data_IF_852351213807
#
_entry.id   IF_852351213807
#
_cell.length_a   1.000
_cell.length_b   1.000
_cell.length_c   1.000
_cell.angle_alpha   90.00
_cell.angle_beta   90.00
_cell.angle_gamma   90.00
#
_symmetry.space_group_name_H-M   'P 1'
#
loop_
_entity.id
_entity.type
_entity.pdbx_description
1 polymer ?
#
# COMPACT_ATOMS: atom_id res chain seq x y z
N UNK A 1 -18.27 4.37 2.24
CA UNK A 1 -16.84 5.11 2.61
C UNK A 1 -15.91 4.35 3.28
N UNK A 2 -14.66 4.61 2.89
CA UNK A 2 -13.70 3.73 3.36
C UNK A 2 -12.82 4.38 4.49
N UNK A 3 -12.56 2.75 5.54
CA UNK A 3 -11.95 2.88 7.12
C UNK A 3 -10.49 2.42 6.73
N UNK A 4 -9.45 3.04 7.74
CA UNK A 4 -8.06 2.51 8.25
C UNK A 4 -8.31 2.41 9.51
N UNK A 5 -8.75 0.99 9.47
CA UNK A 5 -8.37 0.22 10.90
C UNK A 5 -6.74 -0.67 11.14
N UNK A 6 -6.54 -0.21 12.38
CA UNK A 6 -5.42 -1.05 13.11
C UNK A 6 -5.22 -2.34 12.18
N UNK A 7 -4.17 -3.28 11.43
CA UNK A 7 -4.58 -4.34 11.74
C UNK A 7 -3.79 -5.14 13.19
N UNK A 8 -4.84 -6.08 12.62
CA UNK A 8 -4.71 -6.99 14.06
C UNK A 8 -3.75 -9.06 13.78
N UNK A 9 -3.40 -9.07 14.94
CA UNK A 9 -3.03 -10.31 14.60
C UNK A 9 -4.05 -11.69 13.98
N UNK A 10 -5.22 -11.32 14.24
CA UNK A 10 -6.25 -12.04 13.84
C UNK A 10 -6.95 -12.20 12.18
N UNK A 11 -5.92 -10.54 11.57
CA UNK A 11 -6.29 -10.45 10.16
C UNK A 11 -4.87 -11.50 9.15
N UNK A 12 -3.48 -11.70 10.30
CA UNK A 12 -2.43 -12.46 9.61
C UNK A 12 -2.87 -13.29 8.46
N UNK A 13 -4.13 -14.50 9.00
CA UNK A 13 -4.02 -15.58 8.09
C UNK A 13 -4.78 -15.26 6.39
N UNK A 14 -5.69 -14.04 6.41
CA UNK A 14 -5.78 -13.26 5.35
C UNK A 14 -4.65 -12.61 4.49
N UNK A 15 -4.33 -12.25 5.30
CA UNK A 15 -2.62 -11.48 4.75
C UNK A 15 -2.14 -12.45 4.21
N UNK A 16 -1.46 -13.62 4.42
CA UNK A 16 -0.98 -14.87 4.60
C UNK A 16 -1.69 -15.41 2.65
N UNK A 17 -3.00 -15.57 2.73
CA UNK A 17 -3.90 -16.13 1.65
C UNK A 17 -3.68 -15.31 0.76
N UNK A 18 -3.64 -13.66 0.85
CA UNK A 18 -3.78 -12.93 -0.07
C UNK A 18 -2.20 -12.13 -1.05
N UNK A 19 -0.83 -12.75 0.12
CA UNK A 19 -0.04 -12.48 -0.75
C UNK A 19 0.56 -14.31 -1.31
N UNK A 20 0.11 -14.79 -1.18
CA UNK A 20 0.44 -15.96 -1.41
C UNK A 20 -0.14 -16.12 -3.07
N UNK A 21 -1.45 -15.73 -3.19
CA UNK A 21 -2.34 -15.29 -4.51
C UNK A 21 -1.46 -14.21 -4.98
N UNK A 22 -0.82 -13.75 -4.92
CA UNK A 22 -0.60 -11.78 -5.44
C UNK A 22 0.56 -12.40 -6.28
N UNK A 23 0.56 -12.26 -7.56
CA UNK A 23 1.55 -12.48 -8.44
C UNK A 23 2.98 -11.49 -8.29
N UNK A 24 2.60 -10.75 -7.47
CA UNK A 24 4.13 -9.59 -7.07
C UNK A 24 4.08 -10.29 -6.05
N UNK A 25 3.76 -10.43 -5.23
CA UNK A 25 4.59 -11.05 -3.88
C UNK A 25 4.13 -12.46 -3.39
N UNK A 26 4.09 -13.62 -3.81
CA UNK A 26 4.22 -14.65 -3.78
C UNK A 26 5.28 -15.59 -3.82
N UNK A 27 6.34 -15.01 -4.46
CA UNK A 27 7.57 -15.06 -4.57
C UNK A 27 8.22 -15.18 -2.95
N UNK A 28 8.16 -13.58 -2.54
CA UNK A 28 8.57 -13.28 -1.42
C UNK A 28 7.85 -13.84 0.33
N UNK A 29 6.30 -14.60 -0.32
CA UNK A 29 5.71 -15.20 0.45
C UNK A 29 6.29 -16.34 0.63
N UNK A 30 6.68 -17.32 -0.09
CA UNK A 30 7.06 -18.29 -0.14
C UNK A 30 8.02 -18.65 0.47
N UNK A 31 9.47 -17.68 0.49
CA UNK A 31 10.78 -17.49 0.92
C UNK A 31 10.56 -17.05 2.34
N UNK A 32 9.83 -16.22 2.83
CA UNK A 32 9.95 -15.11 3.94
C UNK A 32 8.65 -15.52 5.28
N UNK A 33 7.74 -16.25 4.35
CA UNK A 33 6.51 -16.45 5.07
C UNK A 33 5.53 -14.95 4.55
N UNK A 34 4.11 -15.34 4.40
CA UNK A 34 3.19 -14.86 4.08
C UNK A 34 2.63 -13.84 4.98
N UNK A 35 3.04 -12.56 4.14
CA UNK A 35 2.48 -11.51 5.01
C UNK A 35 3.48 -10.72 5.88
N UNK A 36 4.70 -11.30 5.39
CA UNK A 36 5.64 -11.02 6.35
C UNK A 36 6.11 -9.42 6.52
N UNK A 37 6.28 -9.44 5.43
CA UNK A 37 6.85 -7.38 5.04
C UNK A 37 5.69 -6.29 5.36
N UNK A 38 4.18 -6.92 5.63
CA UNK A 38 3.27 -6.40 6.00
C UNK A 38 3.51 -6.12 7.53
N UNK A 39 3.75 -7.14 8.52
CA UNK A 39 3.09 -7.58 9.91
C UNK A 39 4.33 -7.70 10.34
N UNK A 40 5.96 -7.95 9.87
CA UNK A 40 6.97 -8.57 10.69
C UNK A 40 7.94 -7.21 10.52
N UNK A 41 7.77 -6.22 10.10
CA UNK A 41 8.72 -5.15 10.33
C UNK A 41 8.50 -3.97 11.76
N UNK A 42 9.24 -4.04 12.75
CA UNK A 42 9.14 -3.09 13.73
C UNK A 42 9.40 -1.95 13.73
N UNK A 43 10.02 -1.69 12.22
CA UNK A 43 10.02 0.14 12.05
C UNK A 43 8.95 0.90 11.56
N UNK A 44 8.00 0.05 11.30
CA UNK A 44 6.75 0.42 10.70
C UNK A 44 6.01 1.58 11.70
N UNK A 45 5.80 2.91 10.66
CA UNK A 45 4.82 3.71 11.56
C UNK A 45 3.12 3.38 12.08
N UNK A 46 2.82 2.37 11.02
CA UNK A 46 1.83 2.28 10.87
C UNK A 46 1.09 0.77 10.13
N UNK A 47 0.50 0.56 10.21
CA UNK A 47 0.10 -1.10 9.90
C UNK A 47 -1.45 -0.66 9.82
N UNK A 48 -2.38 -0.96 8.79
CA UNK A 48 -3.39 -0.71 8.47
C UNK A 48 -4.48 -1.74 7.58
N UNK A 49 -5.55 -2.00 8.05
CA UNK A 49 -6.43 -2.71 7.24
C UNK A 49 -7.25 -1.60 7.02
N UNK A 50 -7.57 -1.71 5.45
CA UNK A 50 -8.32 -0.58 4.72
C UNK A 50 -9.81 -1.26 4.11
N UNK A 51 -10.71 -0.75 4.62
CA UNK A 51 -12.36 -1.66 4.28
C UNK A 51 -13.33 -0.32 3.76
N UNK A 52 -13.59 -0.63 2.58
CA UNK A 52 -14.64 -0.25 2.53
C UNK A 52 -16.66 -1.04 2.74
N UNK A 53 -17.38 -0.23 2.21
CA UNK A 53 -18.53 -1.37 3.22
C UNK A 53 -18.81 -2.55 2.84
N UNK A 54 -18.27 -2.65 1.78
CA UNK A 54 -18.20 -4.61 1.80
C UNK A 54 -16.99 -5.08 2.78
N UNK A 55 -16.30 -4.69 3.30
CA UNK A 55 -15.38 -5.65 4.13
C UNK A 55 -13.95 -5.36 3.36
N UNK A 56 -12.76 -5.57 3.95
CA UNK A 56 -11.70 -5.39 3.80
C UNK A 56 -11.14 -5.45 2.33
N UNK A 57 -10.56 -4.30 1.68
CA UNK A 57 -10.15 -4.55 0.33
C UNK A 57 -8.24 -4.74 0.19
N UNK A 58 -7.54 -3.80 1.29
CA UNK A 58 -6.37 -4.26 1.15
C UNK A 58 -5.92 -4.25 2.65
N UNK A 59 -4.08 -4.59 3.06
CA UNK A 59 -3.74 -4.06 3.80
C UNK A 59 -2.72 -2.90 3.59
N UNK A 60 -2.45 -2.24 4.06
CA UNK A 60 -1.00 -1.04 4.17
C UNK A 60 0.10 -1.16 4.95
N UNK A 61 1.30 -1.25 4.85
CA UNK A 61 2.16 -0.76 5.71
C UNK A 61 2.63 0.50 5.58
N UNK A 62 3.17 1.33 6.39
CA UNK A 62 3.41 2.59 5.98
C UNK A 62 4.58 2.70 6.84
N UNK A 63 5.96 3.07 6.29
CA UNK A 63 7.39 3.24 6.56
C UNK A 63 8.21 4.45 6.76
N UNK A 64 8.73 5.31 7.67
CA UNK A 64 9.64 6.55 7.63
C UNK A 64 10.86 6.10 6.67
N UNK A 65 11.08 6.18 5.73
CA UNK A 65 12.16 6.49 5.00
C UNK A 65 12.46 7.72 4.55
N UNK A 66 14.18 8.30 5.73
CA UNK A 66 14.96 9.39 5.50
C UNK A 66 13.24 10.36 5.99
N UNK A 67 13.01 11.39 4.94
CA UNK A 67 12.11 12.47 4.62
C UNK A 67 10.91 11.87 3.86
N UNK A 68 10.51 10.59 3.86
CA UNK A 68 9.73 10.32 2.41
C UNK A 68 8.61 9.26 3.49
N UNK A 69 7.60 9.35 3.10
CA UNK A 69 6.54 7.91 3.64
C UNK A 69 6.69 6.39 2.43
N UNK A 70 7.39 5.51 2.98
CA UNK A 70 7.22 4.62 2.02
C UNK A 70 6.09 3.88 1.95
N UNK A 71 4.95 3.77 1.22
CA UNK A 71 4.30 2.62 1.35
C UNK A 71 3.77 1.48 0.77
N UNK A 72 3.22 0.51 1.62
CA UNK A 72 3.67 -0.89 1.28
C UNK A 72 2.09 -1.30 1.02
N UNK A 73 1.75 -1.96 0.13
CA UNK A 73 -0.17 -2.61 -0.21
C UNK A 73 0.35 -3.74 -0.70
N UNK A 74 -0.83 -4.63 -0.04
CA UNK A 74 -1.11 -6.50 0.05
C UNK A 74 -2.92 -5.88 -0.41
N UNK A 75 -3.04 -5.84 -1.85
CA UNK A 75 -4.32 -6.19 -2.32
C UNK A 75 -5.12 -7.23 -2.07
N UNK A 76 -6.46 -7.04 -2.35
CA UNK A 76 -7.37 -8.32 -2.19
C UNK A 76 -7.19 -9.07 -3.66
N UNK A 77 -7.58 -10.77 -3.71
CA UNK A 77 -7.48 -10.90 -5.24
C UNK A 77 -8.65 -10.51 -5.29
N UNK A 78 -8.60 -10.72 -6.80
CA UNK A 78 -10.06 -10.01 -8.23
C UNK A 78 -11.55 -10.82 -7.34
N UNK A 79 -10.96 -12.09 -7.35
CA UNK A 79 -12.47 -12.90 -7.09
C UNK A 79 -12.93 -13.24 -6.04
N UNK A 80 -12.14 -11.97 -4.94
CA UNK A 80 -12.77 -11.63 -3.89
C UNK A 80 -13.36 -10.32 -3.35
N UNK A 81 -12.72 -9.50 -4.23
CA UNK A 81 -12.93 -7.68 -4.28
C UNK A 81 -12.56 -7.63 -5.22
N UNK A 82 -13.68 -6.96 -6.32
CA UNK A 82 -13.90 -6.57 -7.92
C UNK A 82 -12.56 -5.56 -7.66
N UNK A 83 -12.53 -5.31 -9.19
CA UNK A 83 -10.91 -4.39 -9.70
C UNK A 83 -11.66 -2.83 -9.38
N UNK A 84 -13.16 -2.74 -9.81
CA UNK A 84 -13.49 -1.89 -9.24
C UNK A 84 -13.84 -1.04 -7.98
N UNK A 85 -13.89 -2.12 -6.93
CA UNK A 85 -13.95 -2.02 -5.26
C UNK A 85 -12.48 -1.35 -5.24
N UNK A 86 -11.17 -1.97 -5.53
CA UNK A 86 -9.77 -1.76 -4.98
C UNK A 86 -9.36 -0.28 -5.91
N UNK A 87 -10.14 -0.19 -7.16
CA UNK A 87 -9.55 1.20 -7.49
C UNK A 87 -10.37 2.65 -7.04
N UNK A 88 -11.61 2.07 -6.25
CA UNK A 88 -12.00 3.23 -5.29
C UNK A 88 -11.53 3.28 -4.30
N UNK A 89 -11.30 2.11 -3.34
CA UNK A 89 -10.51 2.49 -2.27
C UNK A 89 -9.10 3.05 -2.58
N UNK A 90 -8.15 2.64 -3.31
CA UNK A 90 -7.01 3.92 -3.47
C UNK A 90 -7.60 5.18 -3.86
N UNK A 91 -8.33 5.31 -4.38
CA UNK A 91 -8.80 6.86 -5.18
C UNK A 91 -9.15 7.30 -3.84
N UNK A 92 -9.97 7.19 -2.74
CA UNK A 92 -10.28 7.52 -1.27
C UNK A 92 -8.95 7.70 -0.10
N UNK A 93 -8.51 6.71 -0.47
CA UNK A 93 -7.21 6.09 0.88
C UNK A 93 -6.30 7.18 0.36
N UNK A 94 -5.72 7.38 -0.64
CA UNK A 94 -4.95 8.70 -1.19
C UNK A 94 -4.65 9.93 -0.37
N UNK A 95 -5.67 10.34 -0.31
CA UNK A 95 -5.94 11.89 0.46
C UNK A 95 -5.33 11.26 1.49
N UNK A 96 -6.06 10.40 2.41
CA UNK A 96 -5.97 10.00 4.06
C UNK A 96 -4.32 9.69 3.72
N UNK A 97 -3.64 9.17 3.19
CA UNK A 97 -2.18 8.83 3.39
C UNK A 97 -1.40 10.19 3.43
N UNK A 98 -1.53 10.95 2.18
CA UNK A 98 -0.91 12.19 1.85
C UNK A 98 -1.19 12.71 3.13
N UNK A 99 -2.43 13.13 3.79
CA UNK A 99 -2.01 13.92 5.39
C UNK A 99 -1.68 13.33 5.82
N UNK A 100 -1.70 12.01 6.14
CA UNK A 100 -0.45 11.22 7.42
C UNK A 100 0.65 11.64 7.11
N UNK A 101 1.40 11.46 5.85
CA UNK A 101 2.56 12.00 5.24
C UNK A 101 2.94 13.16 6.20
N UNK A 102 1.93 14.43 5.41
CA UNK A 102 2.43 15.80 5.99
C UNK A 102 2.08 16.03 7.42
N UNK A 103 1.19 15.61 8.49
CA UNK A 103 0.85 15.83 9.69
C UNK A 103 2.48 15.53 10.34
N UNK A 104 3.07 14.52 9.49
CA UNK A 104 4.83 14.05 10.05
C UNK A 104 5.30 14.76 9.55
N UNK A 105 5.41 15.68 8.57
CA UNK A 105 6.29 17.03 8.23
C UNK A 105 7.70 16.07 7.25
N UNK A 106 6.86 15.48 6.58
CA UNK A 106 7.33 14.33 5.36
C UNK A 106 7.17 14.67 4.05
N UNK A 107 8.24 14.90 2.77
CA UNK A 107 8.17 15.66 1.85
C UNK A 107 7.19 14.88 0.87
N UNK A 108 7.06 13.77 0.68
CA UNK A 108 6.36 13.18 -0.17
C UNK A 108 5.93 11.77 0.12
N UNK A 109 5.46 10.66 -0.62
CA UNK A 109 5.17 9.68 -1.09
C UNK A 109 6.03 8.90 -1.79
N UNK A 110 6.32 7.44 -1.63
CA UNK A 110 7.11 6.55 -2.41
C UNK A 110 6.32 5.33 -2.16
N UNK A 111 5.96 4.66 -3.33
CA UNK A 111 6.09 2.82 -3.80
C UNK A 111 6.86 2.24 -4.70
N UNK A 112 7.31 1.04 -4.75
CA UNK A 112 8.42 0.46 -5.43
C UNK A 112 7.20 -0.96 -6.50
N UNK A 113 6.91 -0.99 -7.28
CA UNK A 113 6.10 -1.82 -7.91
C UNK A 113 6.68 -1.78 -9.72
N UNK A 114 6.39 -3.46 -10.24
CA UNK A 114 6.65 -3.75 -11.42
C UNK A 114 5.45 -3.96 -11.99
N UNK A 115 4.74 -3.97 -11.46
CA UNK A 115 3.18 -3.76 -11.81
C UNK A 115 2.57 -2.92 -13.01
N UNK A 116 2.66 -2.84 -13.96
CA UNK A 116 2.60 -1.84 -15.22
C UNK A 116 1.55 -1.07 -15.30
N UNK A 117 0.42 -1.76 -14.72
CA UNK A 117 -1.32 -1.65 -14.57
C UNK A 117 -1.10 -0.31 -13.78
N UNK A 118 -0.63 -0.62 -12.41
CA UNK A 118 -0.50 0.28 -10.70
C UNK A 118 0.32 1.36 -11.68
N UNK A 119 1.48 1.06 -11.99
CA UNK A 119 2.04 2.19 -12.25
C UNK A 119 1.51 3.41 -13.29
N UNK A 120 0.93 3.00 -14.23
CA UNK A 120 0.04 3.58 -14.82
C UNK A 120 -0.95 4.15 -14.66
N UNK A 121 -1.53 3.74 -13.69
CA UNK A 121 -2.70 4.47 -12.63
C UNK A 121 -2.64 4.98 -11.41
N UNK A 122 -1.10 5.37 -10.71
CA UNK A 122 -0.83 5.68 -9.86
C UNK A 122 -0.36 7.31 -10.75
N UNK A 123 0.48 6.92 -11.55
CA UNK A 123 1.36 8.10 -12.67
C UNK A 123 -0.20 8.89 -13.35
N UNK A 124 -0.98 8.53 -13.93
CA UNK A 124 -2.36 9.34 -14.27
C UNK A 124 -3.01 9.72 -13.23
N UNK A 125 -3.64 9.34 -12.13
CA UNK A 125 -4.13 9.59 -10.71
C UNK A 125 -3.69 11.05 -10.28
N UNK A 126 -2.48 10.59 -9.97
CA UNK A 126 -1.15 11.05 -8.86
C UNK A 126 -0.60 12.17 -9.17
N UNK A 127 0.10 11.76 -10.39
CA UNK A 127 1.13 12.23 -10.54
C UNK A 127 2.36 11.22 -10.32
N UNK A 128 2.32 10.25 -9.94
CA UNK A 128 3.41 10.03 -9.60
C UNK A 128 4.66 9.68 -10.43
N UNK A 129 6.08 10.02 -10.30
CA UNK A 129 7.32 10.06 -11.20
C UNK A 129 7.99 8.66 -10.96
N UNK A 130 8.94 8.20 -12.12
CA UNK A 130 9.70 6.89 -11.54
C UNK A 130 10.71 7.92 -11.41
N UNK A 131 11.59 6.96 -10.42
CA UNK A 131 13.09 7.65 -9.70
C UNK A 131 14.10 6.40 -10.60
N UNK A 132 14.95 6.95 -11.82
CA UNK A 132 15.67 6.37 -12.39
C UNK A 132 16.52 5.36 -11.48
N UNK A 133 16.93 4.03 -12.78
CA UNK A 133 17.49 3.07 -12.03
C UNK A 133 16.32 2.43 -11.18
N UNK A 134 15.17 2.51 -10.67
CA UNK A 134 15.11 1.89 -9.65
C UNK A 134 13.56 1.16 -10.21
N UNK A 135 12.80 0.86 -9.20
CA UNK A 135 11.46 0.40 -9.32
C UNK A 135 10.55 0.90 -8.52
N UNK A 136 11.05 1.91 -7.60
CA UNK A 136 10.49 3.50 -7.02
C UNK A 136 9.59 4.70 -8.12
N UNK A 137 8.94 4.88 -7.31
CA UNK A 137 8.21 5.75 -7.87
C UNK A 137 7.58 6.89 -6.73
N UNK A 138 7.66 7.80 -6.95
CA UNK A 138 7.87 8.99 -5.50
C UNK A 138 6.58 10.06 -6.25
N UNK A 139 6.26 11.14 -5.47
CA UNK A 139 4.65 11.73 -5.07
C UNK A 139 5.40 12.71 -4.36
N UNK A 140 6.14 14.38 -4.38
CA UNK A 140 6.77 14.79 -3.67
C UNK A 140 5.93 15.67 -4.03
N UNK A 141 5.44 16.18 -2.45
CA UNK A 141 4.74 17.67 -2.17
C UNK A 141 5.55 18.96 -2.64
N UNK A 142 4.49 20.13 -2.68
CA UNK A 142 4.69 21.45 -3.05
C UNK A 142 5.47 22.14 -1.89
N UNK A 143 6.58 22.69 -1.99
CA UNK A 143 7.06 23.37 -0.95
C UNK A 143 6.54 24.71 -0.55
N UNK A 144 5.95 24.99 0.48
CA UNK A 144 5.28 26.32 0.85
C UNK A 144 6.04 27.64 0.63
#
# INVERSE_FOLDING_TARGET
MIKFTPTLLEDQPQIARWSAADPYHCEKAAIAGPGWWVMGNSDALALFCVEDDGGPTMYMRLDKEEEWLRFHTQFAPENEVSKKRTVQTVLEGFPIIREFAKQRDLKGLVFESTSKSLIAFMSAQFGFKPIENTNDYVFKFEER
#
